data_IF_179505759508
#
_entry.id   IF_179505759508
#
_cell.length_a   1.000
_cell.length_b   1.000
_cell.length_c   1.000
_cell.angle_alpha   90.00
_cell.angle_beta   90.00
_cell.angle_gamma   90.00
#
_symmetry.space_group_name_H-M   'P 1'
#
loop_
_entity.id
_entity.type
_entity.pdbx_description
1 polymer ?
#
# COMPACT_ATOMS: atom_id res chain seq x y z
N UNK A 1 -28.46 -16.64 6.26
CA UNK A 1 -27.53 -15.79 6.12
C UNK A 1 -27.81 -13.95 7.02
N UNK A 2 -27.16 -13.94 8.33
CA UNK A 2 -27.59 -12.66 9.34
C UNK A 2 -26.57 -11.72 8.01
N UNK A 3 -27.50 -10.50 9.18
CA UNK A 3 -27.27 -8.52 8.50
C UNK A 3 -25.81 -8.51 8.31
N UNK A 4 -25.03 -9.12 9.26
CA UNK A 4 -23.76 -8.71 9.49
C UNK A 4 -22.72 -9.74 8.49
N UNK A 5 -23.05 -11.05 7.87
CA UNK A 5 -22.52 -11.39 6.77
C UNK A 5 -22.81 -10.95 5.52
N UNK A 6 -24.33 -10.60 5.33
CA UNK A 6 -24.28 -9.56 3.67
C UNK A 6 -23.62 -8.09 3.53
N UNK A 7 -23.38 -7.58 5.03
CA UNK A 7 -22.47 -6.31 5.10
C UNK A 7 -21.41 -6.91 4.57
N UNK A 8 -20.81 -7.89 4.99
CA UNK A 8 -19.28 -8.34 5.05
C UNK A 8 -19.50 -8.33 3.22
N UNK A 9 -20.08 -9.37 2.94
CA UNK A 9 -20.25 -9.37 1.22
C UNK A 9 -20.14 -8.56 0.54
N UNK A 10 -20.73 -7.70 0.95
CA UNK A 10 -21.02 -6.64 0.20
C UNK A 10 -20.42 -5.60 -0.20
N UNK A 11 -19.08 -5.37 1.00
CA UNK A 11 -17.91 -4.94 1.52
C UNK A 11 -17.22 -5.46 0.77
N UNK A 12 -17.04 -6.45 0.39
CA UNK A 12 -15.67 -7.33 -0.04
C UNK A 12 -15.78 -7.53 -1.75
N UNK A 13 -17.17 -7.46 -1.88
CA UNK A 13 -17.67 -7.43 -3.56
C UNK A 13 -17.27 -5.81 -3.92
N UNK A 14 -17.35 -4.85 -2.72
CA UNK A 14 -17.41 -3.50 -3.36
C UNK A 14 -15.88 -3.37 -3.28
N UNK A 15 -14.85 -3.76 -2.81
CA UNK A 15 -13.46 -3.82 -2.60
C UNK A 15 -13.19 -4.78 -3.73
N UNK A 16 -13.41 -5.44 -4.49
CA UNK A 16 -12.96 -6.34 -5.46
C UNK A 16 -13.28 -5.50 -6.96
N UNK A 17 -14.48 -4.63 -6.71
CA UNK A 17 -15.26 -4.02 -7.95
C UNK A 17 -13.78 -2.82 -8.07
N UNK A 18 -13.90 -2.43 -7.06
CA UNK A 18 -12.67 -1.34 -7.19
C UNK A 18 -11.36 -1.60 -7.41
N UNK A 19 -10.77 -2.60 -7.33
CA UNK A 19 -9.32 -3.53 -7.63
C UNK A 19 -9.97 -3.54 -9.17
N UNK A 20 -10.72 -4.32 -9.74
CA UNK A 20 -10.95 -4.30 -11.15
C UNK A 20 -10.98 -3.25 -12.08
N UNK A 21 -11.43 -1.86 -11.03
CA UNK A 21 -11.81 -0.90 -11.58
C UNK A 21 -10.41 -0.19 -12.31
N UNK A 22 -9.59 -0.11 -10.83
CA UNK A 22 -8.10 0.59 -11.25
C UNK A 22 -7.06 0.09 -11.74
N UNK A 23 -7.47 -1.67 -11.95
CA UNK A 23 -6.67 -2.45 -12.32
C UNK A 23 -6.72 -2.25 -14.00
N UNK A 24 -7.62 -1.81 -14.42
CA UNK A 24 -8.25 -1.09 -16.01
C UNK A 24 -7.79 -0.15 -16.27
N UNK A 25 -7.64 0.87 -15.54
CA UNK A 25 -7.64 2.18 -15.64
C UNK A 25 -5.93 2.73 -15.77
N UNK A 26 -5.69 3.56 -16.61
CA UNK A 26 -4.10 3.64 -17.08
C UNK A 26 -3.59 5.14 -16.87
N UNK A 27 -5.33 5.97 -16.71
CA UNK A 27 -4.54 7.45 -16.57
C UNK A 27 -3.98 7.62 -14.77
N UNK A 28 -2.94 7.99 -14.87
CA UNK A 28 -2.55 8.32 -13.53
C UNK A 28 -2.90 9.26 -12.48
N UNK A 29 -3.25 10.36 -13.46
CA UNK A 29 -4.19 11.58 -13.06
C UNK A 29 -5.17 11.60 -12.41
N UNK A 30 -6.52 10.54 -13.55
CA UNK A 30 -7.78 9.96 -12.74
C UNK A 30 -7.31 9.38 -11.34
N UNK A 31 -6.45 8.54 -11.11
CA UNK A 31 -6.37 7.29 -10.17
C UNK A 31 -6.31 8.33 -9.01
N UNK A 32 -5.18 9.25 -8.71
CA UNK A 32 -4.84 10.19 -7.69
C UNK A 32 -5.90 11.01 -7.61
N UNK A 33 -6.54 11.39 -8.54
CA UNK A 33 -7.90 12.19 -8.13
C UNK A 33 -9.31 11.44 -7.71
N UNK A 34 -9.23 10.03 -7.86
CA UNK A 34 -10.20 9.24 -7.31
C UNK A 34 -9.70 8.69 -5.77
N UNK A 35 -8.57 8.84 -5.66
CA UNK A 35 -7.54 8.28 -4.38
C UNK A 35 -7.83 9.50 -3.95
N UNK A 36 -7.73 10.70 -3.69
CA UNK A 36 -8.07 12.03 -3.23
C UNK A 36 -9.43 12.38 -2.74
N UNK A 37 -10.05 11.59 -3.47
CA UNK A 37 -12.14 11.50 -3.11
C UNK A 37 -11.90 9.89 -2.10
N UNK A 38 -11.36 9.40 -1.97
CA UNK A 38 -11.72 8.03 -1.50
C UNK A 38 -10.89 7.88 -0.02
N UNK A 39 -10.01 8.47 -0.11
CA UNK A 39 -8.83 8.46 1.12
C UNK A 39 -9.07 9.99 1.59
N UNK A 40 -8.90 9.90 2.72
CA UNK A 40 -8.42 11.02 3.71
C UNK A 40 -6.97 11.74 3.51
N UNK A 41 -6.98 13.04 3.60
CA UNK A 41 -6.20 12.89 3.83
C UNK A 41 -4.66 12.76 4.39
N UNK A 42 -4.83 11.90 5.64
CA UNK A 42 -4.34 11.59 6.51
C UNK A 42 -4.08 10.06 6.26
N UNK A 43 -4.78 9.63 5.83
CA UNK A 43 -4.81 8.23 5.08
C UNK A 43 -3.93 7.87 4.14
N UNK A 44 -3.63 9.24 2.97
CA UNK A 44 -2.89 8.83 1.74
C UNK A 44 -1.64 9.29 2.22
N UNK A 45 -1.12 10.24 3.53
CA UNK A 45 -0.26 10.30 3.65
C UNK A 45 0.72 8.45 4.48
N UNK A 46 -0.76 7.91 5.12
CA UNK A 46 -0.38 7.00 5.82
C UNK A 46 0.35 5.66 4.82
N UNK A 47 -0.09 5.46 3.92
CA UNK A 47 -0.02 4.74 2.63
C UNK A 47 1.03 5.27 1.65
N UNK A 48 1.43 6.14 1.71
CA UNK A 48 2.43 6.76 1.01
C UNK A 48 3.55 6.37 1.91
N UNK A 49 3.90 6.56 3.32
CA UNK A 49 4.51 6.63 4.06
C UNK A 49 5.05 4.83 4.19
N UNK A 50 3.68 4.13 4.13
CA UNK A 50 4.09 2.65 4.26
C UNK A 50 4.87 2.34 2.73
N UNK A 51 5.02 2.51 1.52
CA UNK A 51 5.65 2.46 0.27
C UNK A 51 6.77 3.15 0.31
N UNK A 52 7.47 4.18 0.92
CA UNK A 52 8.63 4.82 1.18
C UNK A 52 9.68 3.77 2.00
N UNK A 53 8.80 3.21 2.89
CA UNK A 53 9.66 2.22 4.27
C UNK A 53 9.88 1.20 3.20
N UNK A 54 9.24 0.63 2.60
CA UNK A 54 9.14 -0.67 1.57
C UNK A 54 10.04 -0.27 1.16
N UNK A 55 10.35 0.70 0.03
CA UNK A 55 11.38 0.71 -0.61
C UNK A 55 12.90 1.10 0.12
N UNK A 56 13.07 2.08 0.85
CA UNK A 56 13.91 2.08 1.90
C UNK A 56 14.50 0.91 2.63
N UNK A 57 13.62 0.09 3.00
CA UNK A 57 14.14 -1.27 3.36
C UNK A 57 14.83 -2.67 2.22
N UNK A 58 14.07 -2.17 1.09
CA UNK A 58 14.99 -3.15 -0.24
C UNK A 58 16.30 -2.99 -0.37
N UNK A 59 16.73 -1.39 -0.49
CA UNK A 59 17.93 -0.72 -0.62
C UNK A 59 18.70 -0.68 0.38
N UNK A 60 18.55 -1.63 1.97
CA UNK A 60 19.28 -1.76 2.83
C UNK A 60 19.34 -0.78 3.70
N UNK A 61 18.71 0.22 3.80
CA UNK A 61 18.42 0.99 4.41
C UNK A 61 18.23 0.32 6.36
N UNK A 62 18.63 0.86 7.19
CA UNK A 62 18.70 0.26 8.38
C UNK A 62 17.20 0.68 9.00
N UNK A 63 16.60 0.02 9.85
CA UNK A 63 15.31 0.35 10.49
C UNK A 63 15.55 1.88 11.15
N UNK A 64 16.64 1.70 11.91
CA UNK A 64 16.70 2.89 12.92
C UNK A 64 16.95 4.12 12.27
N UNK A 65 17.87 3.88 10.96
CA UNK A 65 17.96 5.34 9.72
C UNK A 65 16.87 5.45 9.49
N UNK A 66 15.92 4.43 9.05
CA UNK A 66 14.29 4.83 8.57
C UNK A 66 13.84 5.57 10.01
N UNK A 67 13.80 4.92 11.00
CA UNK A 67 12.61 5.91 11.97
C UNK A 67 13.36 7.25 11.98
N UNK A 68 14.91 7.32 11.93
CA UNK A 68 15.21 8.92 11.96
C UNK A 68 14.93 9.77 11.35
N UNK A 69 15.31 9.26 9.72
CA UNK A 69 15.39 10.03 8.54
C UNK A 69 13.95 10.78 8.37
N UNK A 70 12.88 9.61 8.42
CA UNK A 70 11.26 9.74 8.14
C UNK A 70 10.60 10.23 9.08
N UNK A 71 11.02 9.64 10.58
CA UNK A 71 9.91 10.20 12.14
C UNK A 71 9.11 8.66 12.11
N UNK A 72 9.42 7.81 11.32
CA UNK A 72 8.17 6.68 11.56
C UNK A 72 8.19 6.06 12.51
N UNK A 73 7.28 5.49 13.24
CA UNK A 73 7.31 4.65 14.71
C UNK A 73 8.35 3.24 13.84
N UNK A 74 8.55 2.07 14.79
CA UNK A 74 9.38 1.26 14.41
C UNK A 74 8.45 -0.07 14.14
N UNK A 75 7.01 0.23 14.94
CA UNK A 75 6.17 -0.70 14.71
C UNK A 75 5.96 -0.70 13.30
N UNK A 76 5.39 0.58 12.71
CA UNK A 76 5.11 0.73 10.84
C UNK A 76 6.10 0.41 10.14
N UNK A 77 7.70 0.18 10.59
CA UNK A 77 8.49 -0.20 9.67
C UNK A 77 8.87 -1.96 10.33
N UNK A 78 9.00 -2.27 10.87
CA UNK A 78 8.76 -3.39 11.37
C UNK A 78 7.46 -4.19 10.53
N UNK A 79 6.41 -3.86 10.96
CA UNK A 79 4.86 -4.50 10.15
C UNK A 79 5.67 -4.56 8.44
N UNK A 80 6.24 -3.52 7.80
CA UNK A 80 6.59 -3.13 6.33
C UNK A 80 7.46 -4.56 6.11
N UNK A 81 8.91 -4.56 6.86
CA UNK A 81 9.82 -5.88 7.05
C UNK A 81 9.10 -6.95 6.32
N UNK A 82 8.49 -7.26 7.78
CA UNK A 82 7.54 -8.35 7.75
C UNK A 82 7.09 -8.67 7.07
N UNK A 83 6.16 -7.91 6.11
CA UNK A 83 5.42 -8.22 4.93
C UNK A 83 6.52 -8.30 3.30
N UNK A 84 7.24 -8.04 3.51
CA UNK A 84 8.09 -8.04 2.52
C UNK A 84 9.04 -8.89 2.95
N UNK A 85 9.18 -9.40 3.74
CA UNK A 85 9.72 -11.07 3.68
C UNK A 85 8.93 -12.04 3.66
N UNK A 86 7.65 -12.07 3.19
CA UNK A 86 6.69 -13.14 2.97
C UNK A 86 6.94 -13.84 1.83
N UNK A 87 6.66 -14.53 1.50
CA UNK A 87 6.86 -15.56 -0.09
C UNK A 87 5.72 -14.82 -1.08
N UNK A 88 5.91 -14.81 -1.75
CA UNK A 88 5.58 -14.04 -2.83
C UNK A 88 4.44 -12.58 -2.09
N UNK A 89 5.55 -11.89 -1.76
CA UNK A 89 4.93 -10.97 -1.24
C UNK A 89 4.35 -10.01 -2.39
N UNK A 90 3.44 -9.30 -2.48
CA UNK A 90 2.97 -8.12 -3.45
C UNK A 90 4.13 -6.67 -3.44
N UNK A 91 4.19 -5.98 -2.46
CA UNK A 91 5.78 -5.29 -2.09
C UNK A 91 6.60 -5.51 -3.02
N UNK A 92 7.49 -7.28 -2.92
CA UNK A 92 8.22 -7.39 -4.11
C UNK A 92 8.22 -7.34 -5.64
N UNK A 93 6.99 -8.03 -6.02
CA UNK A 93 6.36 -7.48 -6.76
C UNK A 93 6.16 -6.64 -7.69
N UNK A 94 5.57 -5.55 -6.61
CA UNK A 94 5.44 -4.42 -6.96
C UNK A 94 6.65 -3.22 -7.52
N UNK A 95 8.03 -4.09 -6.33
CA UNK A 95 9.26 -3.09 -6.62
C UNK A 95 9.87 -3.94 -7.51
N UNK A 96 9.98 -4.94 -7.91
CA UNK A 96 10.62 -5.54 -9.29
C UNK A 96 9.95 -4.60 -10.13
N UNK A 97 8.29 -4.40 -10.32
CA UNK A 97 7.82 -2.90 -11.47
C UNK A 97 8.41 -1.94 -11.70
N UNK A 98 8.67 -1.53 -10.44
CA UNK A 98 9.56 -0.24 -10.24
C UNK A 98 11.04 -0.47 -11.04
N UNK A 99 11.75 -1.41 -10.40
CA UNK A 99 12.93 -1.32 -10.65
C UNK A 99 12.87 -1.48 -12.66
N UNK A 100 11.86 -2.16 -12.87
CA UNK A 100 12.21 -2.24 -14.52
C UNK A 100 11.49 -0.94 -14.95
N UNK A 101 11.35 0.31 -14.73
CA UNK A 101 10.87 1.35 -15.61
C UNK A 101 12.27 2.34 -14.85
N UNK A 102 13.31 1.96 -14.22
CA UNK A 102 14.24 2.76 -14.15
C UNK A 102 15.18 2.39 -15.30
#
# INVERSE_FOLDING_TARGET
MNDDEKSLRLLEASYDELCSLIAAETNKDFIKDFFSCLFTAAERKDFSERWLLVKEIDVGTTQREIARKFNLSLCKITRGSRELKKEQSAFKRMLEKLKERE
#
